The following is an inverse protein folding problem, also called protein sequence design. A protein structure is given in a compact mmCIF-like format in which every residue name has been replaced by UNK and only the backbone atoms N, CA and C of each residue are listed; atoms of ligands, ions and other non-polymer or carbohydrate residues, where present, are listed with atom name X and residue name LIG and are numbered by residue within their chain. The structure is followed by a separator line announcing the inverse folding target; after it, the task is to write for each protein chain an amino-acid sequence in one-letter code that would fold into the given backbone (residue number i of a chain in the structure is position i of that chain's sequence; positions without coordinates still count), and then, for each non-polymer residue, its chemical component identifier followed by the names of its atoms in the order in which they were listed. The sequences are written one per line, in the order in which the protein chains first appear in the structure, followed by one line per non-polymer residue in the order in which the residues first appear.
data_IF_462643486601
#
_entry.id   IF_462643486601
#
_cell.length_a   1.000
_cell.length_b   1.000
_cell.length_c   1.000
_cell.angle_alpha   90.00
_cell.angle_beta   90.00
_cell.angle_gamma   90.00
#
_symmetry.space_group_name_H-M   'P 1'
#
loop_
_entity.id
_entity.type
_entity.pdbx_description
1 polymer ?
#
# COMPACT_ATOMS: atom_id res chain seq x y z
N UNK A 1 -3.12 8.65 -3.74
CA UNK A 1 -1.54 8.96 -4.57
C UNK A 1 -1.00 8.85 -3.62
N UNK A 2 0.06 8.22 -3.95
CA UNK A 2 1.41 8.85 -3.25
C UNK A 2 2.37 9.75 -3.68
N UNK A 3 3.20 10.44 -2.41
CA UNK A 3 4.45 11.43 -2.77
C UNK A 3 5.32 10.90 -2.12
N UNK A 4 6.55 11.00 -2.86
CA UNK A 4 8.19 10.33 -2.44
C UNK A 4 9.21 11.77 -2.02
N UNK A 5 9.44 11.60 -0.75
CA UNK A 5 10.02 12.47 -0.67
C UNK A 5 11.67 12.00 0.00
N UNK A 6 12.71 12.75 -0.67
CA UNK A 6 14.36 12.56 -0.19
C UNK A 6 14.40 13.06 0.95
N UNK A 7 14.80 13.24 2.00
CA UNK A 7 15.70 14.17 3.01
C UNK A 7 16.84 15.01 2.42
N UNK A 8 17.48 14.19 1.18
CA UNK A 8 18.58 15.09 0.64
C UNK A 8 18.08 16.28 -0.72
N UNK A 9 17.08 15.50 -1.13
CA UNK A 9 16.41 16.19 -2.51
C UNK A 9 15.42 17.07 -1.86
N UNK A 10 15.39 18.60 -2.19
CA UNK A 10 14.56 19.42 -2.36
C UNK A 10 13.03 19.27 -2.68
N UNK A 11 12.79 18.29 -4.03
CA UNK A 11 11.96 18.36 -4.41
C UNK A 11 11.14 17.12 -4.15
N UNK A 12 9.70 16.99 -3.68
CA UNK A 12 9.01 15.74 -4.01
C UNK A 12 8.99 14.89 -5.35
N UNK A 13 8.63 14.08 -5.59
CA UNK A 13 8.01 13.31 -6.87
C UNK A 13 6.74 12.68 -6.05
N UNK A 14 6.13 13.11 -7.54
CA UNK A 14 4.79 12.93 -7.28
C UNK A 14 3.87 12.31 -8.32
N UNK A 15 4.86 11.93 -9.66
CA UNK A 15 4.01 11.17 -11.01
C UNK A 15 4.11 9.73 -10.29
N UNK A 16 2.84 9.01 -10.29
CA UNK A 16 3.10 7.52 -9.96
C UNK A 16 4.44 6.68 -11.11
N UNK A 17 4.43 6.92 -12.09
CA UNK A 17 5.01 6.19 -12.56
C UNK A 17 6.26 6.53 -12.15
N UNK A 18 7.07 7.83 -12.01
CA UNK A 18 8.26 8.20 -11.66
C UNK A 18 8.63 7.65 -9.57
N UNK A 19 7.29 7.59 -9.07
CA UNK A 19 7.92 6.60 -8.10
C UNK A 19 8.36 5.41 -7.83
N UNK A 20 6.88 4.37 -9.00
CA UNK A 20 7.42 3.22 -9.09
C UNK A 20 9.04 3.32 -9.58
N UNK A 21 9.24 3.71 -10.69
CA UNK A 21 10.84 3.49 -10.57
C UNK A 21 11.38 3.88 -9.91
N UNK A 22 11.72 4.50 -9.30
CA UNK A 22 12.21 4.90 -8.30
C UNK A 22 12.40 3.77 -7.25
N UNK A 23 11.61 3.32 -6.65
CA UNK A 23 11.08 2.96 -5.72
C UNK A 23 11.94 1.08 -5.92
N UNK A 24 11.60 0.61 -7.61
CA UNK A 24 12.18 -0.14 -7.91
C UNK A 24 14.00 -0.19 -7.97
N UNK A 25 14.00 0.72 -8.13
CA UNK A 25 15.47 0.59 -8.63
C UNK A 25 16.50 0.48 -7.17
N UNK A 26 15.64 0.98 -5.81
CA UNK A 26 15.86 0.85 -4.44
C UNK A 26 15.54 -0.77 -4.13
N UNK A 27 14.93 -1.63 -5.19
CA UNK A 27 14.51 -3.11 -4.59
C UNK A 27 13.41 -3.00 -3.82
N UNK A 28 12.57 -1.70 -3.91
CA UNK A 28 11.25 -1.73 -2.97
C UNK A 28 9.77 -1.93 -3.99
N UNK A 29 9.08 -2.56 -3.93
CA UNK A 29 7.83 -2.83 -4.54
C UNK A 29 7.07 -1.98 -4.52
N UNK A 30 6.05 -1.43 -5.17
CA UNK A 30 5.25 -0.29 -5.23
C UNK A 30 4.25 -0.91 -5.91
N UNK A 31 2.99 -0.28 -5.44
CA UNK A 31 1.73 -0.74 -6.16
C UNK A 31 0.46 -0.04 -6.00
N UNK A 32 0.26 0.75 -6.72
CA UNK A 32 -1.48 1.42 -6.60
C UNK A 32 -2.71 0.46 -6.54
N UNK A 33 -3.58 0.28 -5.89
CA UNK A 33 -4.77 0.03 -6.23
C UNK A 33 -5.91 0.69 -6.34
N UNK A 34 -6.96 0.52 -6.76
CA UNK A 34 -8.30 1.65 -7.10
C UNK A 34 -8.90 0.97 -4.92
N UNK A 35 -9.35 2.16 -4.61
CA UNK A 35 -10.32 1.30 -2.94
C UNK A 35 -11.77 1.38 -3.76
N UNK A 36 -11.36 0.12 -3.58
CA UNK A 36 -12.94 -0.57 -3.34
C UNK A 36 -13.70 -0.03 -1.80
N UNK A 37 -13.39 0.14 -0.95
CA UNK A 37 -14.23 0.00 0.18
C UNK A 37 -13.40 1.51 0.94
N UNK A 38 -14.56 1.50 1.74
CA UNK A 38 -14.06 3.04 3.12
C UNK A 38 -13.75 2.38 4.19
N UNK A 39 -13.08 2.97 5.04
CA UNK A 39 -12.69 2.64 6.30
C UNK A 39 -13.76 2.84 7.27
N UNK A 40 -14.55 2.97 6.97
CA UNK A 40 -15.84 2.75 8.15
C UNK A 40 -16.62 1.74 7.89
N UNK A 41 -16.19 0.87 6.99
CA UNK A 41 -16.86 -0.63 6.69
C UNK A 41 -16.27 -1.23 7.65
N UNK A 42 -16.67 -2.50 7.85
CA UNK A 42 -15.97 -3.71 8.92
C UNK A 42 -15.28 -4.66 8.33
N UNK A 43 -13.82 -4.60 9.11
CA UNK A 43 -12.87 -5.46 8.90
C UNK A 43 -13.00 -6.45 8.31
N UNK A 44 -13.26 -7.22 8.21
CA UNK A 44 -13.76 -8.48 7.34
C UNK A 44 -14.04 -8.21 5.71
N UNK A 45 -15.32 -7.12 5.75
CA UNK A 45 -15.85 -6.53 4.64
C UNK A 45 -14.21 -6.47 4.16
N UNK A 46 -13.52 -4.86 4.11
CA UNK A 46 -12.66 -4.69 4.08
C UNK A 46 -11.36 -5.81 3.38
N UNK A 47 -11.26 -6.94 4.16
CA UNK A 47 -10.27 -7.83 3.94
C UNK A 47 -10.94 -8.51 2.55
N UNK A 48 -11.79 -9.11 2.79
CA UNK A 48 -12.71 -10.17 1.82
C UNK A 48 -12.39 -8.85 0.19
N UNK A 49 -13.12 -8.06 0.22
CA UNK A 49 -12.45 -7.04 -0.76
C UNK A 49 -11.50 -6.98 -1.77
N UNK A 50 -10.41 -6.57 -0.72
CA UNK A 50 -8.87 -7.16 -1.14
C UNK A 50 -7.98 -8.67 -1.49
N UNK A 51 -9.25 -9.37 -0.95
CA UNK A 51 -8.57 -11.04 -1.01
C UNK A 51 -7.70 -11.32 -2.36
N UNK A 52 -8.82 -11.01 -3.52
CA UNK A 52 -8.07 -11.40 -4.49
C UNK A 52 -6.53 -10.31 -5.41
N UNK A 53 -6.32 -9.55 -4.44
CA UNK A 53 -4.87 -8.48 -4.71
C UNK A 53 -4.09 -8.97 -3.99
N UNK A 54 -4.46 -9.53 -2.70
CA UNK A 54 -3.65 -10.14 -1.26
C UNK A 54 -2.90 -11.36 -2.03
N UNK A 55 -3.91 -12.40 -2.69
CA UNK A 55 -3.64 -14.30 -2.82
C UNK A 55 -2.62 -13.07 -4.07
N UNK A 56 -2.63 -12.80 -5.24
CA UNK A 56 -1.18 -12.52 -6.14
C UNK A 56 -0.02 -12.12 -5.38
N UNK A 57 -0.26 -10.71 -4.65
CA UNK A 57 0.80 -10.66 -4.03
C UNK A 57 1.77 -11.38 -3.11
N UNK A 58 0.87 -12.36 -2.57
CA UNK A 58 1.06 -13.57 -1.53
C UNK A 58 1.80 -14.67 -2.15
N UNK A 59 1.02 -14.99 -3.11
CA UNK A 59 1.64 -15.65 -4.36
C UNK A 59 3.33 -15.44 -4.93
N UNK A 60 3.01 -14.36 -5.33
CA UNK A 60 4.81 -13.60 -6.06
C UNK A 60 5.69 -13.28 -4.55
N UNK A 61 5.24 -13.12 -3.39
CA UNK A 61 6.57 -12.67 -2.37
C UNK A 61 6.55 -13.84 -1.19
N UNK A 62 5.74 -15.12 -1.14
CA UNK A 62 5.53 -15.65 0.07
C UNK A 62 5.41 -15.34 0.97
N UNK A 63 4.13 -14.51 1.06
CA UNK A 63 3.60 -14.34 2.58
C UNK A 63 2.13 -14.85 2.89
N UNK A 64 2.13 -15.58 3.98
CA UNK A 64 0.95 -16.47 4.29
C UNK A 64 0.02 -15.97 4.83
N UNK A 65 -0.12 -14.62 5.56
CA UNK A 65 -1.36 -13.77 5.92
C UNK A 65 -1.39 -13.00 5.79
N UNK A 66 -2.45 -11.94 5.93
CA UNK A 66 -2.64 -10.24 6.04
C UNK A 66 -3.53 -10.19 7.12
N UNK A 67 -3.32 -9.27 7.54
CA UNK A 67 -4.53 -8.66 8.64
C UNK A 67 -4.92 -7.49 8.55
N UNK A 68 -5.64 -6.50 8.99
CA UNK A 68 -6.26 -5.22 8.73
C UNK A 68 -5.91 -4.46 10.79
N UNK A 69 -5.21 -3.68 10.63
CA UNK A 69 -4.75 -2.76 11.82
C UNK A 69 -5.57 -1.46 11.51
N UNK A 70 -6.40 -0.59 12.10
CA UNK A 70 -6.49 0.35 12.63
C UNK A 70 -6.20 1.08 13.24
N UNK A 71 -5.49 2.24 12.67
CA UNK A 71 -4.50 2.79 13.93
C UNK A 71 -5.54 4.14 14.05
N UNK A 72 -6.12 4.97 15.03
CA UNK A 72 -6.41 5.88 15.60
C UNK A 72 -5.51 6.49 16.76
N UNK A 73 -5.63 8.40 16.90
CA UNK A 73 -5.22 8.89 17.50
C UNK A 73 -5.21 8.30 19.49
N UNK A 74 -6.42 7.57 19.92
CA UNK A 74 -6.90 7.05 20.73
C UNK A 74 -6.54 5.41 20.91
N UNK A 75 -5.85 5.39 19.92
CA UNK A 75 -5.58 3.74 20.04
C UNK A 75 -4.19 4.03 21.08
N UNK A 76 -4.38 3.41 22.11
CA UNK A 76 -3.30 3.52 23.18
C UNK A 76 -1.80 3.07 22.81
#
# INVERSE_FOLDING_TARGET
MATLTSPDQHSPLTKAADIQQHLQLLGIQYQQWQPQKTPSELPEEILAAYQPQLTILMEASGYITADLIDIHPHTP
#
